data_IF_984659554754
#
_entry.id   IF_984659554754
#
_cell.length_a   1.000
_cell.length_b   1.000
_cell.length_c   1.000
_cell.angle_alpha   90.00
_cell.angle_beta   90.00
_cell.angle_gamma   90.00
#
_symmetry.space_group_name_H-M   'P 1'
#
loop_
_entity.id
_entity.type
_entity.pdbx_description
1 polymer ?
#
# COMPACT_ATOMS: atom_id res chain seq x y z
N UNK A 1 18.80 -11.52 12.01
CA UNK A 1 18.53 -10.76 12.91
C UNK A 1 17.07 -9.93 12.70
N UNK A 2 16.56 -9.08 14.12
CA UNK A 2 15.09 -8.22 13.62
C UNK A 2 15.58 -7.19 12.80
N UNK A 3 14.44 -6.93 12.15
CA UNK A 3 14.79 -5.62 10.72
C UNK A 3 13.78 -4.23 11.35
N UNK A 4 13.39 -4.58 12.90
CA UNK A 4 12.37 -4.03 13.00
C UNK A 4 10.56 -4.39 13.28
N UNK A 5 9.93 -2.71 13.47
CA UNK A 5 7.78 -3.38 13.59
C UNK A 5 7.77 -2.65 12.42
N UNK A 6 7.10 -3.14 11.72
CA UNK A 6 6.00 -2.35 10.33
C UNK A 6 4.41 -2.18 11.00
N UNK A 7 3.88 -1.59 10.26
CA UNK A 7 2.39 -1.71 9.90
C UNK A 7 2.36 -1.60 8.63
N UNK A 8 1.23 -2.79 8.51
CA UNK A 8 0.90 -2.77 6.97
C UNK A 8 -0.65 -2.36 7.04
N UNK A 9 -1.32 -1.34 6.43
CA UNK A 9 -2.65 -1.33 6.29
C UNK A 9 -3.53 -2.23 5.20
N UNK A 10 -4.13 -2.32 5.53
CA UNK A 10 -5.15 -3.32 4.62
C UNK A 10 -4.46 -5.02 4.39
N UNK A 11 -3.23 -5.49 5.74
CA UNK A 11 -2.93 -6.78 5.81
C UNK A 11 -3.42 -8.07 5.70
N UNK A 12 -4.64 -8.10 5.61
CA UNK A 12 -5.50 -8.61 6.17
C UNK A 12 -5.78 -10.41 4.79
N UNK A 13 -5.47 -9.81 3.76
CA UNK A 13 -5.77 -10.42 2.42
C UNK A 13 -5.38 -9.86 1.11
N UNK A 14 -5.33 -10.37 -0.21
CA UNK A 14 -4.85 -9.51 -1.05
C UNK A 14 -2.89 -9.48 -1.18
N UNK A 15 -2.70 -8.27 -1.98
CA UNK A 15 -1.21 -8.17 -1.91
C UNK A 15 -1.00 -7.71 -0.52
N UNK A 16 -1.70 -6.81 0.76
CA UNK A 16 -1.53 -7.02 1.73
C UNK A 16 -1.23 -8.21 2.68
N UNK A 17 -1.97 -8.87 2.38
CA UNK A 17 -1.49 -10.78 3.06
C UNK A 17 -0.09 -10.97 2.23
N UNK A 18 0.67 -10.82 1.19
CA UNK A 18 1.75 -11.42 0.53
C UNK A 18 2.84 -9.68 1.26
N UNK A 19 2.31 -9.22 1.30
CA UNK A 19 3.41 -7.85 2.39
C UNK A 19 3.86 -8.39 3.18
N UNK A 20 2.73 -8.67 3.70
CA UNK A 20 3.35 -9.21 5.63
C UNK A 20 3.67 -10.54 5.94
N UNK A 21 3.27 -11.38 4.82
CA UNK A 21 4.32 -12.46 4.91
C UNK A 21 5.56 -12.65 4.75
N UNK A 22 5.92 -11.69 3.36
CA UNK A 22 7.37 -11.83 3.27
C UNK A 22 8.02 -10.56 4.14
N UNK A 23 7.63 -9.41 4.46
CA UNK A 23 8.28 -8.99 5.60
C UNK A 23 8.47 -9.56 7.04
N UNK A 24 7.56 -10.47 7.19
CA UNK A 24 7.73 -11.25 8.12
C UNK A 24 8.86 -12.73 8.18
N UNK A 25 8.87 -13.14 7.03
CA UNK A 25 9.99 -13.73 6.45
C UNK A 25 11.44 -13.07 6.74
N UNK A 26 11.32 -11.88 6.32
CA UNK A 26 12.91 -11.31 6.05
C UNK A 26 13.04 -10.30 8.08
N UNK A 27 12.41 -10.94 8.74
CA UNK A 27 12.55 -10.63 10.37
C UNK A 27 12.02 -9.40 10.97
N UNK A 28 10.30 -9.02 10.29
CA UNK A 28 9.99 -8.08 10.65
C UNK A 28 8.76 -8.29 11.71
N UNK A 29 8.67 -7.90 13.01
CA UNK A 29 7.15 -8.14 13.66
C UNK A 29 6.58 -7.43 12.85
N UNK A 30 5.10 -7.48 12.35
CA UNK A 30 4.15 -6.78 12.17
C UNK A 30 2.81 -6.63 12.36
N UNK A 31 2.31 -5.55 12.02
CA UNK A 31 1.04 -5.56 12.70
C UNK A 31 0.22 -5.11 11.31
N UNK A 32 -0.64 -6.01 11.94
CA UNK A 32 -1.79 -6.30 10.60
C UNK A 32 -2.93 -5.46 10.73
N UNK A 33 -3.15 -4.63 9.91
CA UNK A 33 -4.52 -3.36 9.81
C UNK A 33 -5.38 -4.11 8.69
N UNK A 34 -6.98 -4.09 9.38
CA UNK A 34 -7.93 -4.44 8.64
C UNK A 34 -9.31 -3.12 9.29
N UNK A 35 -9.69 -3.48 8.27
CA UNK A 35 -11.47 -2.66 8.57
C UNK A 35 -12.43 -3.63 9.17
N UNK A 36 -12.79 -4.47 7.97
CA UNK A 36 -13.66 -5.52 8.35
C UNK A 36 -13.61 -7.11 8.24
N UNK A 37 -12.83 -7.59 7.83
CA UNK A 37 -11.81 -8.94 7.41
C UNK A 37 -11.23 -9.23 8.25
N UNK A 38 -11.42 -9.62 9.53
CA UNK A 38 -11.03 -9.84 11.30
C UNK A 38 -10.47 -11.43 10.81
N UNK A 39 -11.54 -12.64 10.24
CA UNK A 39 -11.05 -13.78 9.83
C UNK A 39 -10.01 -13.98 9.15
N UNK A 40 -9.67 -13.30 8.07
CA UNK A 40 -8.44 -13.22 6.90
C UNK A 40 -7.64 -12.42 7.65
N UNK A 41 -7.24 -11.54 8.61
CA UNK A 41 -6.73 -11.00 9.41
C UNK A 41 -5.86 -11.70 10.50
N UNK A 42 -7.20 -12.75 11.59
CA UNK A 42 -6.12 -13.93 12.18
C UNK A 42 -5.67 -14.76 11.23
N UNK A 43 -6.19 -14.98 10.19
CA UNK A 43 -5.63 -16.15 9.42
C UNK A 43 -3.68 -15.90 9.18
N UNK A 44 -3.79 -14.88 8.45
CA UNK A 44 -2.91 -13.80 7.96
C UNK A 44 -1.83 -14.40 9.45
N UNK A 45 -2.45 -13.62 10.25
CA UNK A 45 -1.63 -13.37 12.02
C UNK A 45 -0.91 -14.78 12.50
N UNK A 46 -1.88 -15.50 12.17
CA UNK A 46 -1.90 -17.13 12.31
C UNK A 46 -0.64 -17.96 11.50
N UNK A 47 -0.60 -17.58 10.13
CA UNK A 47 0.40 -17.95 9.13
C UNK A 47 1.68 -17.49 9.53
N UNK A 48 1.97 -16.14 10.02
CA UNK A 48 3.33 -15.39 10.23
C UNK A 48 3.77 -16.35 11.57
N UNK A 49 2.80 -15.99 12.51
CA UNK A 49 3.48 -17.14 14.21
C UNK A 49 3.72 -18.16 13.75
N UNK A 50 2.75 -19.24 13.14
CA UNK A 50 3.19 -20.90 13.03
C UNK A 50 4.65 -20.71 12.20
N UNK A 51 4.87 -19.96 11.53
CA UNK A 51 6.19 -19.93 10.65
C UNK A 51 7.25 -19.20 11.30
N UNK A 52 7.02 -18.75 12.58
CA UNK A 52 8.50 -18.43 13.68
C UNK A 52 8.55 -17.20 13.56
N UNK A 53 7.40 -15.92 12.87
CA UNK A 53 7.47 -14.87 13.09
C UNK A 53 6.85 -14.17 14.20
N UNK A 54 6.21 -12.85 13.90
CA UNK A 54 5.52 -12.42 15.06
C UNK A 54 4.50 -11.57 14.79
N UNK A 55 3.59 -11.58 14.64
CA UNK A 55 2.33 -10.53 14.16
C UNK A 55 0.67 -10.42 15.24
N UNK A 56 0.84 -9.58 14.79
CA UNK A 56 -0.28 -9.12 15.76
C UNK A 56 -1.71 -8.55 14.61
N UNK A 57 -2.98 -8.46 14.95
CA UNK A 57 -3.68 -7.75 14.47
C UNK A 57 -4.35 -6.45 14.97
N UNK A 58 -4.43 -5.53 14.11
CA UNK A 58 -5.58 -4.54 14.33
C UNK A 58 -6.42 -3.92 13.98
N UNK A 59 -7.60 -3.95 14.23
CA UNK A 59 -8.81 -3.21 13.45
C UNK A 59 -8.65 -1.65 14.15
N UNK A 60 -8.68 -1.03 12.45
CA UNK A 60 -9.24 0.31 12.57
C UNK A 60 -10.19 0.67 11.57
N UNK A 61 -10.91 1.93 11.42
CA UNK A 61 -11.19 2.55 10.26
C UNK A 61 -10.64 3.44 9.72
N UNK A 62 -10.34 3.35 8.53
CA UNK A 62 -9.21 4.90 7.59
C UNK A 62 -10.02 5.83 7.25
N UNK A 63 -11.23 5.64 7.42
CA UNK A 63 -12.12 6.98 7.01
C UNK A 63 -11.98 8.12 8.55
N UNK A 64 -11.57 7.64 9.49
CA UNK A 64 -10.97 8.28 11.28
C UNK A 64 -9.64 8.48 10.94
N UNK A 65 -9.67 9.59 11.15
CA UNK A 65 -7.91 10.57 10.89
C UNK A 65 -7.63 9.49 12.46
N UNK A 66 -8.18 9.68 13.95
CA UNK A 66 -7.50 8.95 14.99
C UNK A 66 -7.05 7.30 14.61
N UNK A 67 -7.39 6.63 13.80
CA UNK A 67 -7.03 5.71 13.22
C UNK A 67 -5.17 5.17 12.91
N UNK A 68 -4.60 6.41 12.83
CA UNK A 68 -3.30 6.30 12.94
C UNK A 68 -2.87 6.27 14.36
N UNK A 69 -3.47 7.31 14.88
CA UNK A 69 -2.67 7.30 16.63
C UNK A 69 -3.35 5.52 17.10
N UNK A 70 -4.19 4.97 16.89
CA UNK A 70 -4.62 3.85 17.73
C UNK A 70 -3.72 2.53 16.83
N UNK A 71 -3.29 2.58 15.66
CA UNK A 71 -2.08 1.79 14.78
C UNK A 71 -1.14 1.83 15.31
N UNK A 72 -0.68 3.04 15.50
CA UNK A 72 0.98 2.93 15.82
C UNK A 72 0.72 3.03 17.47
N UNK A 73 -0.14 3.14 18.25
CA UNK A 73 -0.07 2.76 19.57
C UNK A 73 -0.21 1.37 19.94
N UNK A 74 -0.90 0.37 19.12
CA UNK A 74 -1.24 -0.97 18.78
C UNK A 74 0.58 -1.15 18.70
N UNK A 75 1.60 -0.85 17.47
CA UNK A 75 2.53 -1.64 17.70
C UNK A 75 3.44 -1.11 18.73
N UNK A 76 3.17 0.04 19.28
CA UNK A 76 4.51 0.37 20.58
C UNK A 76 3.79 -0.28 21.41
N UNK A 77 2.86 -1.02 22.10
CA UNK A 77 2.13 -1.59 23.39
C UNK A 77 2.79 -3.01 23.04
N UNK A 78 2.65 -4.02 21.77
CA UNK A 78 2.76 -5.07 21.92
C UNK A 78 4.66 -4.90 21.24
N UNK A 79 5.42 -3.88 21.11
CA UNK A 79 6.82 -4.35 20.87
C UNK A 79 7.36 -3.66 20.37
N UNK A 80 7.09 -2.36 21.54
CA UNK A 80 7.85 -1.79 22.04
C UNK A 80 8.01 -0.11 21.43
N UNK A 81 7.54 -0.45 20.25
CA UNK A 81 8.27 0.53 19.03
C UNK A 81 7.75 0.27 18.11
N UNK A 82 7.80 1.42 16.90
CA UNK A 82 7.26 1.06 15.52
C UNK A 82 8.48 1.96 14.55
N UNK A 83 8.72 1.45 13.66
CA UNK A 83 9.98 2.16 12.98
C UNK A 83 9.75 2.45 11.25
N UNK A 84 8.44 1.21 10.64
CA UNK A 84 8.44 1.07 9.26
C UNK A 84 6.87 0.58 9.39
N UNK A 85 6.23 1.14 8.05
CA UNK A 85 4.81 1.88 7.45
C UNK A 85 4.74 1.18 6.25
N UNK A 86 3.79 -0.11 5.40
CA UNK A 86 3.54 0.50 4.41
C UNK A 86 1.99 0.77 4.08
N UNK A 87 1.84 1.53 3.23
CA UNK A 87 0.55 2.26 3.12
C UNK A 87 0.00 1.73 2.07
N UNK A 88 -0.88 0.24 2.30
CA UNK A 88 -1.43 -0.43 1.19
C UNK A 88 -3.12 -0.15 1.27
N UNK A 89 -3.73 -0.09 2.23
CA UNK A 89 -5.12 -0.06 2.32
C UNK A 89 -5.58 1.37 1.39
N UNK A 90 -6.17 0.77 0.70
CA UNK A 90 -7.26 2.21 -0.50
C UNK A 90 -8.54 1.42 -0.79
N UNK A 91 -9.28 2.65 -0.93
CA UNK A 91 -10.45 2.52 -1.57
C UNK A 91 -10.47 2.70 -2.98
N UNK A 92 -10.77 1.54 -3.98
CA UNK A 92 -11.46 1.93 -5.40
C UNK A 92 -12.98 2.13 -5.78
N UNK A 93 -13.24 3.09 -5.75
CA UNK A 93 -14.49 2.98 -6.18
C UNK A 93 -14.41 3.82 -7.45
N UNK A 94 -15.32 3.27 -8.79
CA UNK A 94 -15.62 4.11 -9.95
C UNK A 94 -16.23 5.61 -9.66
N UNK A 95 -15.53 6.73 -10.44
CA UNK A 95 -16.58 7.23 -10.87
C UNK A 95 -15.95 8.30 -12.40
N UNK A 96 -16.34 9.77 -12.94
CA UNK A 96 -15.91 10.02 -13.52
C UNK A 96 -16.57 11.90 -13.74
N UNK A 97 -16.37 12.59 -14.35
CA UNK A 97 -16.94 14.10 -13.81
C UNK A 97 -17.83 14.33 -13.90
N UNK A 98 -19.01 13.48 -14.57
CA UNK A 98 -20.47 13.32 -14.85
C UNK A 98 -20.70 12.03 -13.27
N UNK A 99 -20.06 11.39 -12.38
CA UNK A 99 -20.35 10.74 -11.49
C UNK A 99 -20.12 11.25 -10.29
N UNK A 100 -18.73 12.07 -9.71
CA UNK A 100 -18.02 12.10 -9.04
C UNK A 100 -18.94 13.23 -8.11
N UNK A 101 -18.69 12.91 -6.86
CA UNK A 101 -19.50 13.69 -5.54
C UNK A 101 -18.75 13.98 -4.48
N UNK A 102 -18.95 15.12 -3.65
CA UNK A 102 -17.91 15.70 -2.61
C UNK A 102 -17.66 14.16 -1.36
N UNK A 103 -18.79 13.49 -1.58
CA UNK A 103 -18.87 12.38 -0.32
C UNK A 103 -17.77 11.38 -0.77
N UNK A 104 -17.63 10.69 -2.24
CA UNK A 104 -16.99 9.65 -3.05
C UNK A 104 -15.53 10.38 -2.75
N UNK A 105 -15.13 11.81 -3.31
CA UNK A 105 -14.10 12.75 -3.41
C UNK A 105 -13.10 12.36 -1.76
N UNK A 106 -14.51 13.36 -0.64
CA UNK A 106 -13.61 12.83 0.56
C UNK A 106 -13.44 11.38 0.66
N UNK A 107 -13.81 10.54 0.45
CA UNK A 107 -13.70 9.37 1.52
C UNK A 107 -12.34 8.63 0.18
N UNK A 108 -12.36 9.01 -0.84
CA UNK A 108 -10.88 8.61 -1.62
C UNK A 108 -9.84 9.43 -1.13
N UNK A 109 -10.02 10.69 -0.44
CA UNK A 109 -8.72 11.67 -0.33
C UNK A 109 -8.55 10.91 1.19
N UNK A 110 -9.42 10.72 1.82
CA UNK A 110 -9.22 10.45 3.39
C UNK A 110 -8.40 9.07 3.71
N UNK A 111 -8.65 8.24 3.03
CA UNK A 111 -8.20 6.56 2.83
C UNK A 111 -7.01 6.50 2.56
N UNK A 112 -7.07 7.27 0.77
CA UNK A 112 -5.87 7.09 -0.04
C UNK A 112 -5.02 7.92 0.52
N UNK A 113 -4.93 9.12 1.01
CA UNK A 113 -4.17 10.28 1.57
C UNK A 113 -3.56 10.80 2.63
N UNK A 114 -4.69 11.49 3.42
CA UNK A 114 -4.65 12.03 4.20
C UNK A 114 -4.49 11.46 5.65
N UNK A 115 -5.13 9.72 6.01
CA UNK A 115 -4.86 9.29 7.17
C UNK A 115 -3.13 8.46 6.80
N UNK A 116 -2.78 7.69 5.63
CA UNK A 116 -1.49 7.52 5.31
C UNK A 116 0.09 8.70 5.34
N UNK A 117 -1.14 10.21 5.47
CA UNK A 117 -0.01 10.99 5.65
C UNK A 117 0.45 11.14 7.20
N UNK A 118 -1.24 11.28 7.83
CA UNK A 118 -0.68 11.42 9.50
C UNK A 118 -0.44 9.87 10.39
N UNK A 119 -0.46 8.76 9.94
CA UNK A 119 -0.23 7.81 10.23
C UNK A 119 1.39 7.75 10.19
N UNK A 120 2.20 8.35 8.75
CA UNK A 120 3.60 8.88 8.79
C UNK A 120 3.95 9.63 10.15
N UNK A 121 3.25 10.56 10.26
CA UNK A 121 3.49 11.35 11.03
C UNK A 121 3.42 11.38 12.40
N UNK A 122 2.76 10.32 12.78
CA UNK A 122 2.57 9.72 14.41
C UNK A 122 3.64 8.94 14.65
N UNK A 123 3.89 8.39 13.54
CA UNK A 123 5.39 6.90 13.72
C UNK A 123 6.46 8.55 13.74
N UNK A 124 6.61 8.88 12.56
CA UNK A 124 8.12 9.97 13.27
C UNK A 124 7.86 10.69 14.55
N UNK A 125 7.16 11.28 15.28
CA UNK A 125 6.81 11.62 16.40
C UNK A 125 6.92 10.52 17.96
N UNK A 126 7.28 9.45 17.51
CA UNK A 126 7.50 8.14 18.27
C UNK A 126 9.40 8.01 18.26
N UNK A 127 10.04 8.42 16.73
CA UNK A 127 11.23 8.27 16.68
C UNK A 127 12.21 8.95 17.31
N UNK A 128 13.03 8.19 18.43
CA UNK A 128 13.79 9.35 18.73
C UNK A 128 15.04 9.69 17.76
N UNK A 129 15.96 10.07 18.60
CA UNK A 129 17.19 11.26 17.65
C UNK A 129 17.66 10.25 16.74
N UNK A 130 18.40 9.21 17.30
CA UNK A 130 19.27 7.60 16.74
C UNK A 130 18.24 7.02 15.70
N UNK A 131 16.87 6.73 15.96
CA UNK A 131 15.76 5.70 15.20
C UNK A 131 15.66 6.33 14.02
N UNK A 132 16.05 5.36 13.04
CA UNK A 132 15.52 5.80 11.48
C UNK A 132 14.45 4.89 11.15
N UNK A 133 13.57 5.55 10.28
CA UNK A 133 12.44 5.05 9.80
C UNK A 133 12.27 4.63 8.60
N UNK A 134 11.34 4.07 7.47
CA UNK A 134 11.08 3.35 6.91
C UNK A 134 9.65 3.60 6.17
N UNK A 135 9.00 4.19 4.86
CA UNK A 135 8.10 4.18 4.60
C UNK A 135 8.27 3.79 3.00
N UNK A 136 6.95 2.27 2.91
CA UNK A 136 6.58 2.23 1.41
C UNK A 136 5.24 2.63 1.46
N UNK A 137 4.59 3.20 0.23
CA UNK A 137 3.21 4.06 -0.09
C UNK A 137 3.22 2.59 -1.86
N UNK A 138 2.21 2.25 -1.34
CA UNK A 138 1.12 1.71 -2.75
C UNK A 138 0.30 2.11 -3.51
N UNK A 139 0.97 2.62 -4.49
CA UNK A 139 0.43 3.49 -5.76
C UNK A 139 -0.32 2.78 -6.73
N UNK A 140 -0.07 2.74 -8.28
CA UNK A 140 -0.70 2.75 -8.99
C UNK A 140 0.74 2.62 -10.60
N UNK A 141 0.56 2.05 -11.68
CA UNK A 141 0.79 2.01 -12.63
C UNK A 141 0.41 3.26 -13.41
N UNK A 142 -0.94 3.46 -13.36
CA UNK A 142 -2.14 4.74 -13.84
C UNK A 142 -1.59 5.89 -14.03
N UNK A 143 -0.87 6.22 -12.76
CA UNK A 143 -0.56 7.07 -12.62
C UNK A 143 0.66 8.08 -13.36
N UNK A 144 1.72 6.82 -14.34
CA UNK A 144 2.52 7.24 -15.61
C UNK A 144 1.92 7.48 -17.08
N UNK A 145 0.32 7.48 -16.98
CA UNK A 145 -0.36 7.10 -18.56
C UNK A 145 -2.05 6.78 -17.96
N UNK A 146 -2.33 8.09 -17.41
CA UNK A 146 -3.46 8.18 -16.67
C UNK A 146 -5.42 8.17 -17.91
N UNK A 147 -5.88 7.56 -17.37
CA UNK A 147 -7.28 7.85 -18.34
C UNK A 147 -8.47 8.13 -17.68
N UNK A 148 -9.26 8.23 -17.49
CA UNK A 148 -10.62 9.05 -17.10
C UNK A 148 -11.05 8.75 -16.55
N UNK A 149 -11.56 7.36 -15.93
CA UNK A 149 -12.33 6.82 -15.66
C UNK A 149 -11.29 6.53 -13.80
N UNK A 150 -11.70 6.37 -12.97
CA UNK A 150 -11.72 6.13 -11.12
C UNK A 150 -11.18 8.11 -10.94
N UNK A 151 -11.66 8.74 -11.40
CA UNK A 151 -10.96 10.52 -11.09
C UNK A 151 -10.64 11.02 -9.90
N UNK A 152 -11.38 10.18 -8.55
CA UNK A 152 -11.02 10.96 -7.30
C UNK A 152 -10.22 9.75 -6.70
N UNK A 153 -10.30 8.24 -7.10
CA UNK A 153 -9.09 7.71 -6.79
C UNK A 153 -7.49 8.16 -7.64
N UNK A 154 -7.80 8.34 -8.77
CA UNK A 154 -6.71 8.80 -9.31
C UNK A 154 -6.32 9.88 -8.64
N UNK A 155 -6.76 10.64 -8.29
CA UNK A 155 -6.12 12.09 -7.92
C UNK A 155 -5.64 12.04 -6.08
N UNK A 156 -6.14 11.08 -5.29
CA UNK A 156 -6.10 10.62 -4.54
C UNK A 156 -4.69 10.07 -4.08
N UNK A 157 -4.24 9.35 -5.54
CA UNK A 157 -3.23 8.23 -5.96
C UNK A 157 -2.01 9.15 -6.09
N UNK A 158 -2.07 10.35 -7.14
CA UNK A 158 -1.49 11.57 -7.53
C UNK A 158 -0.65 12.40 -6.27
N UNK A 159 -1.62 12.58 -5.55
CA UNK A 159 -1.56 12.80 -3.72
C UNK A 159 -0.79 12.22 -2.90
N UNK A 160 -0.40 11.42 -3.24
CA UNK A 160 0.46 10.14 -2.56
C UNK A 160 1.80 10.06 -3.28
N UNK A 161 1.81 9.88 -4.57
CA UNK A 161 3.08 9.94 -5.58
C UNK A 161 3.33 11.34 -5.10
N UNK A 162 2.99 12.86 -5.06
CA UNK A 162 3.69 14.19 -4.23
C UNK A 162 3.93 14.23 -2.84
N UNK A 163 3.62 13.57 -2.01
CA UNK A 163 4.01 12.96 -0.56
C UNK A 163 4.61 12.19 -0.84
N UNK A 164 5.48 11.14 -1.29
CA UNK A 164 6.32 10.35 -1.39
C UNK A 164 7.58 11.04 -1.68
N UNK A 165 7.30 11.73 -2.82
CA UNK A 165 8.85 12.72 -2.86
C UNK A 165 8.85 13.88 -2.02
N UNK A 166 7.79 14.87 -1.86
CA UNK A 166 8.14 15.90 -0.82
C UNK A 166 8.65 15.20 0.86
N UNK A 167 8.12 14.21 1.17
CA UNK A 167 8.41 13.20 2.52
C UNK A 167 9.85 13.11 2.18
N UNK A 168 9.91 11.99 1.69
CA UNK A 168 11.62 11.87 0.91
C UNK A 168 12.37 13.17 1.11
N UNK A 169 12.36 14.13 1.29
CA UNK A 169 12.51 15.14 1.10
C UNK A 169 13.34 15.97 2.64
N UNK A 170 11.29 15.87 2.97
CA UNK A 170 11.81 16.65 4.05
C UNK A 170 12.03 15.61 5.24
N UNK A 171 11.96 14.47 5.23
CA UNK A 171 12.22 13.47 6.73
C UNK A 171 13.58 12.77 6.90
N UNK A 172 14.25 12.77 5.92
CA UNK A 172 15.74 12.81 5.66
C UNK A 172 16.51 13.62 6.67
N UNK A 173 17.20 13.08 7.46
CA UNK A 173 18.16 11.79 7.42
C UNK A 173 17.31 10.45 8.03
N UNK A 174 16.70 11.41 8.76
CA UNK A 174 15.40 10.46 9.98
C UNK A 174 14.45 9.23 9.63
N UNK A 175 13.78 9.30 8.48
CA UNK A 175 12.92 8.43 7.54
C UNK A 175 13.53 8.58 5.93
N UNK A 176 13.55 7.19 5.87
CA UNK A 176 13.26 7.33 4.11
C UNK A 176 11.81 6.53 3.31
N UNK A 177 11.57 7.56 2.47
CA UNK A 177 10.05 7.37 2.13
C UNK A 177 9.88 6.88 0.60
N UNK A 178 9.47 5.84 -0.13
CA UNK A 178 9.49 4.99 -1.94
C UNK A 178 8.04 4.77 -1.76
N UNK A 179 7.85 4.41 -3.12
CA UNK A 179 6.82 4.08 -3.20
C UNK A 179 6.80 2.47 -4.60
N UNK A 180 5.81 1.77 -4.54
CA UNK A 180 5.66 0.78 -5.16
C UNK A 180 4.45 1.02 -6.16
N UNK A 181 4.01 0.54 -7.77
CA UNK A 181 3.37 1.48 -8.44
C UNK A 181 2.97 -0.43 -9.23
N UNK A 182 1.86 -0.68 -8.57
CA UNK A 182 1.46 -2.32 -8.82
C UNK A 182 0.94 -1.97 -10.53
N UNK A 183 1.07 -3.13 -11.38
CA UNK A 183 -0.23 -3.23 -12.45
C UNK A 183 -1.16 -4.08 -12.41
N UNK A 184 -2.18 -4.48 -13.19
CA UNK A 184 -2.82 -5.72 -12.90
C UNK A 184 -2.83 -7.07 -12.31
N UNK A 185 -2.20 -6.77 -10.65
CA UNK A 185 -1.92 -7.91 -9.86
C UNK A 185 -3.32 -8.47 -9.72
N UNK A 186 -4.18 -8.32 -9.37
CA UNK A 186 -5.71 -9.25 -8.95
C UNK A 186 -6.66 -8.81 -9.83
N UNK A 187 -7.76 -9.29 -10.28
CA UNK A 187 -8.87 -8.82 -10.38
C UNK A 187 -9.28 -8.56 -9.26
N UNK A 188 -10.47 -7.33 -9.56
CA UNK A 188 -11.34 -6.27 -9.41
C UNK A 188 -12.38 -6.77 -9.00
N UNK A 189 -13.46 -6.22 -8.25
CA UNK A 189 -14.67 -7.04 -7.98
C UNK A 189 -15.83 -7.23 -9.44
N UNK A 190 -15.87 -6.10 -9.96
CA UNK A 190 -16.33 -5.74 -11.14
C UNK A 190 -15.54 -6.85 -12.26
N UNK A 191 -14.86 -7.41 -12.44
CA UNK A 191 -13.64 -8.12 -13.26
C UNK A 191 -13.91 -9.43 -13.69
N UNK A 192 -14.73 -9.95 -14.54
CA UNK A 192 -14.44 -11.69 -14.68
C UNK A 192 -13.11 -11.90 -14.95
N UNK A 193 -13.09 -13.49 -14.67
CA UNK A 193 -11.77 -13.94 -14.78
C UNK A 193 -11.07 -14.35 -15.96
N UNK A 194 -11.95 -14.42 -17.11
CA UNK A 194 -11.64 -13.90 -18.60
C UNK A 194 -10.69 -12.91 -18.85
N UNK A 195 -11.67 -11.70 -18.43
CA UNK A 195 -11.38 -9.87 -18.50
C UNK A 195 -10.08 -9.64 -17.97
N UNK A 196 -9.93 -10.45 -16.68
CA UNK A 196 -8.58 -10.31 -15.84
C UNK A 196 -7.71 -10.57 -16.51
N UNK A 197 -7.41 -11.98 -17.45
CA UNK A 197 -6.50 -12.80 -17.96
C UNK A 197 -6.05 -12.53 -19.31
N UNK A 198 -7.53 -11.12 -20.15
CA UNK A 198 -7.12 -10.26 -21.13
C UNK A 198 -6.65 -9.44 -20.62
N UNK A 199 -6.81 -8.50 -19.19
CA UNK A 199 -5.70 -7.62 -19.47
C UNK A 199 -4.64 -7.66 -19.11
N UNK A 200 -4.43 -8.67 -18.28
CA UNK A 200 -2.83 -9.07 -18.06
C UNK A 200 -1.80 -9.59 -18.62
N UNK A 201 -2.82 -10.49 -20.07
CA UNK A 201 -1.83 -10.64 -21.31
C UNK A 201 -1.64 -9.75 -22.48
N UNK A 202 -2.14 -8.12 -22.14
CA UNK A 202 -2.21 -7.47 -23.04
C UNK A 202 -0.94 -6.46 -22.43
N UNK A 203 -0.84 -6.35 -21.50
CA UNK A 203 0.73 -5.94 -20.58
C UNK A 203 1.99 -6.52 -22.14
N UNK A 204 3.02 -5.59 -22.35
CA UNK A 204 4.12 -5.75 -22.89
C UNK A 204 5.01 -6.99 -22.71
N UNK A 205 5.06 -7.73 -21.41
CA UNK A 205 5.55 -8.85 -21.16
C UNK A 205 4.52 -10.13 -21.72
N UNK A 206 3.39 -9.73 -21.69
CA UNK A 206 2.04 -11.18 -22.03
C UNK A 206 1.76 -11.59 -20.56
N UNK A 207 1.89 -11.12 -19.60
CA UNK A 207 2.03 -11.32 -18.45
C UNK A 207 1.69 -10.16 -17.16
N UNK A 208 0.96 -9.79 -16.40
CA UNK A 208 0.78 -9.19 -15.00
C UNK A 208 1.83 -9.53 -14.02
N UNK A 209 1.93 -9.14 -12.87
CA UNK A 209 2.61 -9.29 -11.78
C UNK A 209 1.44 -10.11 -11.25
N UNK A 210 2.27 -10.91 -9.85
CA UNK A 210 1.30 -11.44 -9.21
C UNK A 210 1.89 -10.89 -7.91
N UNK A 211 0.90 -11.02 -7.03
CA UNK A 211 0.95 -10.20 -5.41
C UNK A 211 2.80 -10.74 -4.55
N UNK A 212 2.88 -11.60 -5.13
CA UNK A 212 4.33 -12.17 -4.85
C UNK A 212 5.61 -10.94 -5.00
N UNK A 213 5.60 -10.82 -6.35
CA UNK A 213 6.48 -9.76 -7.18
C UNK A 213 5.88 -8.19 -6.70
N UNK A 214 4.94 -7.65 -6.03
CA UNK A 214 5.02 -6.76 -5.34
C UNK A 214 5.57 -6.91 -3.86
N UNK A 215 4.98 -7.78 -3.27
CA UNK A 215 5.55 -8.26 -1.89
C UNK A 215 6.98 -7.83 -2.23
N UNK A 216 7.77 -8.37 -3.02
CA UNK A 216 9.66 -8.23 -3.45
C UNK A 216 9.88 -7.14 -3.67
N UNK A 217 8.85 -6.37 -3.86
CA UNK A 217 9.63 -5.02 -4.60
C UNK A 217 9.50 -4.28 -3.16
N UNK A 218 8.83 -4.18 -2.36
CA UNK A 218 8.26 -3.63 -1.50
C UNK A 218 9.40 -4.23 -0.29
N UNK A 219 9.36 -5.50 0.06
CA UNK A 219 10.64 -5.85 0.61
C UNK A 219 12.39 -4.92 0.28
N UNK A 220 12.30 -5.48 -0.75
CA UNK A 220 13.55 -4.49 -1.46
C UNK A 220 13.56 -3.40 -1.02
N UNK A 221 12.68 -2.41 -1.21
CA UNK A 221 12.83 -0.62 -0.62
C UNK A 221 13.09 -0.93 1.10
N UNK A 222 12.28 -1.27 1.94
CA UNK A 222 12.58 -1.74 3.12
C UNK A 222 13.94 -2.22 3.51
N UNK A 223 14.65 -2.66 2.44
CA UNK A 223 15.69 -3.03 3.33
C UNK A 223 16.91 -1.86 2.58
N UNK A 224 17.03 -1.37 1.16
CA UNK A 224 17.80 -0.98 0.48
C UNK A 224 17.92 0.73 1.16
N UNK A 225 18.69 0.63 2.31
CA UNK A 225 19.27 1.51 3.15
C UNK A 225 19.61 2.91 1.96
N UNK A 226 20.63 2.80 1.12
CA UNK A 226 20.30 4.14 0.28
C UNK A 226 19.27 5.17 -0.71
N UNK A 227 18.15 4.16 -0.77
CA UNK A 227 17.33 4.32 -1.33
C UNK A 227 16.17 4.97 -1.11
N UNK A 228 15.62 6.63 -1.10
CA UNK A 228 15.06 6.76 -0.57
C UNK A 228 14.14 8.24 -1.97
N UNK A 229 12.88 8.31 -1.98
CA UNK A 229 12.02 9.25 -2.41
C UNK A 229 12.09 8.59 -4.13
N UNK A 230 12.01 7.11 -4.37
CA UNK A 230 11.75 6.38 -5.79
C UNK A 230 10.52 5.65 -5.56
N UNK A 231 9.99 5.64 -6.88
CA UNK A 231 8.87 4.72 -7.03
C UNK A 231 9.78 3.09 -8.12
N UNK A 232 9.06 2.46 -7.99
CA UNK A 232 9.45 1.18 -8.63
C UNK A 232 8.08 0.49 -9.26
N UNK A 233 8.06 0.59 -10.50
CA UNK A 233 6.79 0.25 -10.95
C UNK A 233 6.99 -1.40 -11.14
N UNK A 234 5.73 -2.46 -10.76
CA UNK A 234 5.62 -3.55 -11.22
C UNK A 234 4.55 -4.14 -11.73
N UNK A 235 4.45 -3.69 -13.27
CA UNK A 235 3.15 -3.50 -13.61
C UNK A 235 3.09 -4.15 -15.40
N UNK A 236 4.70 -5.25 -15.30
CA UNK A 236 4.95 -5.77 -16.47
C UNK A 236 5.25 -4.90 -18.01
N UNK A 237 4.61 -3.57 -17.60
CA UNK A 237 5.51 -2.26 -19.14
C UNK A 237 3.78 -2.46 -18.85
N UNK A 238 3.02 -2.33 -18.47
CA UNK A 238 1.45 -2.09 -18.28
C UNK A 238 1.40 -0.19 -18.82
N UNK A 239 2.49 0.51 -17.84
CA UNK A 239 2.10 2.28 -17.95
C UNK A 239 2.66 2.38 -19.42
N UNK A 240 3.13 1.85 -20.31
CA UNK A 240 3.86 2.32 -21.44
C UNK A 240 2.79 2.03 -22.10
N UNK A 241 1.30 1.78 -22.18
CA UNK A 241 0.08 1.57 -23.07
C UNK A 241 -0.57 2.62 -22.63
N UNK A 242 -0.82 3.77 -23.37
CA UNK A 242 -2.15 5.00 -23.63
C UNK A 242 -2.96 3.69 -23.77
N UNK A 243 -4.46 3.95 -22.94
CA UNK A 243 -5.66 3.49 -22.78
C UNK A 243 -6.49 4.64 -22.81
N UNK A 244 -7.51 5.01 -23.33
CA UNK A 244 -8.70 5.65 -23.35
C UNK A 244 -9.56 5.66 -22.36
N UNK A 245 -9.57 4.24 -21.78
CA UNK A 245 -10.25 3.69 -20.76
C UNK A 245 -9.38 2.63 -19.63
N UNK A 246 -10.47 2.74 -18.33
CA UNK A 246 -9.94 1.92 -18.01
C UNK A 246 -9.72 0.52 -18.11
N UNK A 247 -8.81 -0.44 -17.85
CA UNK A 247 -8.73 -1.74 -18.99
C UNK A 247 -10.03 -2.30 -18.43
N UNK A 248 -10.37 -2.39 -17.20
CA UNK A 248 -11.90 -2.65 -16.86
C UNK A 248 -12.68 -3.06 -17.84
N UNK A 249 -13.35 -1.86 -18.48
CA UNK A 249 -13.88 -1.64 -19.54
C UNK A 249 -13.64 -2.16 -21.01
N UNK A 250 -12.19 -2.11 -20.86
CA UNK A 250 -11.47 -2.77 -22.08
C UNK A 250 -11.40 -4.23 -22.74
N UNK A 251 -11.82 -4.84 -21.49
CA UNK A 251 -11.47 -6.29 -21.45
C UNK A 251 -12.42 -7.16 -21.45
N UNK A 252 -13.39 -6.44 -20.55
CA UNK A 252 -14.74 -7.34 -20.63
C UNK A 252 -15.60 -7.62 -21.26
#
# INVERSE_FOLDING_TARGET
MEQGVVIVTGGSKRIGREICLRLSRNGFKVVIHYRNSSEEAEETAKMINSGGGSAVICQADLSDVSSAEKLVSKAVEEFGYINAIVNNASVFIHDDISTITSELWDEHMQINAKVPLMLIKVMYDTLDENSKGNVVNILDQKLYNPNPDHLSYTASKYTMLGLTDTLARSLAPKVRVNAVSPGHTLASDSQTTEGFQRAQSSSPLGYGPNPEDIANAVCYLMNAKSVTGQIIYVDSGERFLSRSRDVVFETE
#
